data_IF_760347873073
#
_entry.id   IF_760347873073
#
_cell.length_a   1.000
_cell.length_b   1.000
_cell.length_c   1.000
_cell.angle_alpha   90.00
_cell.angle_beta   90.00
_cell.angle_gamma   90.00
#
_symmetry.space_group_name_H-M   'P 1'
#
loop_
_entity.id
_entity.type
_entity.pdbx_description
1 polymer ?
#
# COMPACT_ATOMS: atom_id res chain seq x y z
N UNK A 1 10.89 3.51 4.57
CA UNK A 1 10.40 2.87 3.41
C UNK A 1 12.07 2.59 2.89
N UNK A 2 13.14 3.21 2.73
CA UNK A 2 13.61 2.97 1.81
C UNK A 2 13.99 1.24 2.67
N UNK A 3 14.57 1.47 4.09
CA UNK A 3 14.71 0.40 4.44
C UNK A 3 14.28 -1.26 4.28
N UNK A 4 12.66 -0.87 3.89
CA UNK A 4 11.54 -1.63 4.02
C UNK A 4 12.04 -2.27 2.70
N UNK A 5 12.16 -1.68 1.45
CA UNK A 5 12.63 -2.18 0.15
C UNK A 5 13.83 -2.82 0.01
N UNK A 6 14.88 -2.19 0.53
CA UNK A 6 16.17 -3.31 0.57
C UNK A 6 15.91 -4.61 0.63
N UNK A 7 15.21 -4.47 1.77
CA UNK A 7 15.26 -5.75 3.02
C UNK A 7 14.21 -7.17 1.81
N UNK A 8 12.93 -6.11 1.37
CA UNK A 8 12.28 -7.31 0.75
C UNK A 8 12.64 -7.42 -0.72
N UNK A 9 14.22 -6.56 -1.54
CA UNK A 9 14.48 -7.21 -2.46
C UNK A 9 15.63 -8.47 -2.39
N UNK A 10 16.40 -8.11 -0.64
CA UNK A 10 17.36 -8.52 -0.05
C UNK A 10 16.34 -10.69 -0.37
N UNK A 11 15.22 -10.22 0.16
CA UNK A 11 14.52 -12.12 0.02
C UNK A 11 14.02 -12.10 -1.17
N UNK A 12 14.52 -11.30 -2.31
CA UNK A 12 13.77 -11.65 -3.28
C UNK A 12 12.25 -11.76 -4.23
N UNK A 13 11.74 -10.82 -3.10
CA UNK A 13 10.11 -10.10 -3.74
C UNK A 13 10.53 -8.96 -4.64
N UNK A 14 9.13 -9.40 -5.61
CA UNK A 14 8.87 -8.72 -6.94
C UNK A 14 8.09 -7.87 -6.24
N UNK A 15 7.49 -7.44 -5.42
CA UNK A 15 6.83 -6.22 -5.78
C UNK A 15 6.52 -5.88 -3.76
N UNK A 16 6.12 -4.73 -3.60
CA UNK A 16 5.67 -4.73 -1.69
C UNK A 16 4.34 -4.22 -1.98
N UNK A 17 3.76 -4.75 -1.39
CA UNK A 17 1.84 -4.03 -1.56
C UNK A 17 1.76 -3.97 -0.05
N UNK A 18 0.56 -2.66 0.16
CA UNK A 18 0.39 -1.97 1.95
C UNK A 18 -1.25 -1.27 1.00
N UNK A 19 -1.67 -1.56 2.18
CA UNK A 19 -3.14 -0.66 2.45
C UNK A 19 -3.63 0.26 2.95
N UNK A 20 -4.13 1.33 2.49
CA UNK A 20 -4.17 2.78 2.81
C UNK A 20 -5.59 3.13 3.03
N UNK A 21 -5.72 3.75 3.99
CA UNK A 21 -7.22 4.43 3.94
C UNK A 21 -7.65 5.35 2.97
N UNK A 22 -8.55 4.76 2.34
CA UNK A 22 -9.10 5.96 1.33
C UNK A 22 -9.23 7.24 1.80
N UNK A 23 -9.07 7.48 2.54
CA UNK A 23 -9.48 9.28 3.42
C UNK A 23 -8.36 9.68 3.61
N UNK A 24 -7.40 8.82 3.95
CA UNK A 24 -5.75 9.31 4.32
C UNK A 24 -4.65 9.81 3.19
N UNK A 25 -5.44 11.13 2.95
CA UNK A 25 -5.01 11.66 1.39
C UNK A 25 -3.22 11.85 1.62
N UNK A 26 -3.01 12.31 2.56
CA UNK A 26 -1.10 12.35 2.90
C UNK A 26 -0.75 10.86 2.58
N UNK A 27 -0.75 10.11 3.03
CA UNK A 27 -0.13 8.90 3.18
C UNK A 27 -0.59 8.46 1.40
N UNK A 28 -1.57 8.40 1.31
CA UNK A 28 -1.59 8.26 -0.41
C UNK A 28 -0.87 9.22 -1.58
N UNK A 29 -0.09 10.34 -1.09
CA UNK A 29 0.92 11.30 -1.51
C UNK A 29 2.24 10.77 -1.65
N UNK A 30 2.46 10.02 -0.11
CA UNK A 30 3.70 10.37 0.05
C UNK A 30 4.04 8.26 -0.35
N UNK A 31 2.84 7.52 -0.68
CA UNK A 31 3.39 6.25 -1.75
C UNK A 31 3.88 6.49 -2.55
N UNK A 32 3.11 7.36 -3.31
CA UNK A 32 2.90 7.65 -4.55
C UNK A 32 4.32 8.13 -4.99
N UNK A 33 4.98 9.28 -3.77
CA UNK A 33 5.99 9.61 -4.50
C UNK A 33 7.28 8.44 -4.36
N UNK A 34 6.85 7.43 -3.38
CA UNK A 34 8.17 6.63 -3.82
C UNK A 34 7.82 5.72 -4.81
N UNK A 35 6.83 5.69 -5.67
CA UNK A 35 6.49 4.96 -6.84
C UNK A 35 5.39 3.92 -6.40
N UNK A 36 4.48 3.98 -5.62
CA UNK A 36 3.72 2.58 -5.63
C UNK A 36 2.37 3.52 -6.15
N UNK A 37 2.08 2.78 -6.91
CA UNK A 37 0.90 2.77 -7.66
C UNK A 37 -0.81 1.86 -6.75
N UNK A 38 -1.86 2.46 -7.04
CA UNK A 38 -3.21 2.20 -6.31
C UNK A 38 -3.34 0.68 -7.71
N UNK A 39 -3.71 -0.20 -6.87
CA UNK A 39 -4.17 -1.12 -7.99
C UNK A 39 -5.24 -1.94 -7.96
N UNK A 40 -6.07 -1.73 -6.25
CA UNK A 40 -7.34 -2.16 -6.28
C UNK A 40 -7.95 -1.17 -5.44
N UNK A 41 -9.14 -1.85 -5.13
CA UNK A 41 -10.35 -1.17 -3.95
C UNK A 41 -10.75 -2.21 -3.09
N UNK A 42 -10.06 -1.82 -1.84
CA UNK A 42 -10.64 -3.22 -0.84
C UNK A 42 -11.44 -2.71 0.20
N UNK A 43 -12.75 -3.79 0.46
CA UNK A 43 -13.83 -3.22 1.24
C UNK A 43 -13.51 -3.90 2.40
N UNK A 44 -13.28 -3.35 3.75
CA UNK A 44 -12.85 -3.83 5.34
C UNK A 44 -13.72 -4.36 6.10
N UNK A 45 -14.67 -5.20 6.10
CA UNK A 45 -15.47 -5.47 7.77
C UNK A 45 -14.83 -5.75 8.91
N UNK A 46 -15.83 -4.94 10.02
CA UNK A 46 -15.61 -5.03 11.16
C UNK A 46 -16.56 -4.73 11.49
N UNK A 47 -17.29 -6.17 11.89
CA UNK A 47 -18.86 -6.31 13.08
C UNK A 47 -19.62 -5.43 11.52
N UNK A 48 -20.51 -4.64 11.99
CA UNK A 48 -20.85 -3.47 11.11
C UNK A 48 -20.77 -2.85 10.18
N UNK A 49 -19.26 -2.45 10.89
CA UNK A 49 -18.56 -1.43 9.91
C UNK A 49 -18.15 -1.60 8.81
N UNK A 50 -18.07 -0.43 7.67
CA UNK A 50 -17.41 -0.98 6.75
C UNK A 50 -16.12 -0.05 6.29
N UNK A 51 -14.60 -0.34 6.04
CA UNK A 51 -13.43 0.86 5.71
C UNK A 51 -13.54 0.76 4.26
N UNK A 52 -13.18 1.65 3.36
CA UNK A 52 -13.06 1.79 2.35
C UNK A 52 -10.83 1.87 2.82
N UNK A 53 -10.39 0.78 1.80
CA UNK A 53 -8.90 0.92 1.74
C UNK A 53 -8.29 1.00 0.45
N UNK A 54 -7.15 1.74 0.08
CA UNK A 54 -6.66 0.95 -1.29
C UNK A 54 -5.66 0.11 -1.46
N UNK A 55 -5.17 -0.73 -2.18
CA UNK A 55 -4.30 -1.80 -2.37
C UNK A 55 -3.20 -0.82 -2.72
N UNK A 56 -2.20 -0.63 -2.41
CA UNK A 56 -0.91 0.22 -3.23
C UNK A 56 0.11 -1.06 -3.33
N UNK A 57 0.73 -1.24 -4.59
CA UNK A 57 1.61 -1.94 -5.22
C UNK A 57 2.85 -1.09 -5.81
N UNK A 58 4.66 -1.29 -5.06
CA UNK A 58 5.36 -0.96 -5.87
C UNK A 58 5.95 -2.49 -6.44
N UNK A 59 6.49 -2.09 -7.47
CA UNK A 59 7.07 -3.41 -8.00
C UNK A 59 8.52 -2.99 -8.15
N UNK A 60 9.48 -4.30 -7.70
CA UNK A 60 10.72 -4.11 -7.14
C UNK A 60 12.04 -4.21 -8.42
#
# INVERSE_FOLDING_TARGET
MRWALDEARAWGADAIQLSVYSENHGAQKFYRRYGFDKVADIDFWVGNHRDDEFLFELRL
#
